data_IF_614385763747
#
_entry.id   IF_614385763747
#
_cell.length_a   1.000
_cell.length_b   1.000
_cell.length_c   1.000
_cell.angle_alpha   90.00
_cell.angle_beta   90.00
_cell.angle_gamma   90.00
#
_symmetry.space_group_name_H-M   'P 1'
#
loop_
_entity.id
_entity.type
_entity.pdbx_description
1 polymer ?
#
# COMPACT_ATOMS: atom_id res chain seq x y z
N UNK A 1 2.47 -94.49 8.52
CA UNK A 1 3.18 -94.33 7.46
C UNK A 1 4.12 -92.56 7.49
N UNK A 2 5.74 -93.22 7.41
CA UNK A 2 6.71 -92.22 6.65
C UNK A 2 7.18 -90.76 7.61
N UNK A 3 8.11 -90.70 8.26
CA UNK A 3 9.50 -90.68 8.60
C UNK A 3 10.09 -88.66 8.54
N UNK A 4 10.68 -89.11 9.80
CA UNK A 4 11.91 -87.75 9.92
C UNK A 4 11.78 -86.94 8.62
N UNK A 5 12.10 -85.82 8.56
CA UNK A 5 13.61 -85.07 8.96
C UNK A 5 13.99 -83.50 9.05
N UNK A 6 14.99 -83.57 9.96
CA UNK A 6 15.62 -82.57 10.58
C UNK A 6 16.50 -81.04 9.69
N UNK A 7 16.38 -80.21 9.86
CA UNK A 7 17.57 -79.57 9.33
C UNK A 7 17.69 -78.17 10.21
N UNK A 8 19.13 -78.17 10.76
CA UNK A 8 19.36 -76.89 11.31
C UNK A 8 19.94 -75.80 10.38
N UNK A 9 19.45 -74.12 10.86
CA UNK A 9 20.20 -73.56 10.46
C UNK A 9 20.72 -72.29 11.40
N UNK A 10 21.79 -72.12 11.34
CA UNK A 10 22.88 -71.18 12.22
C UNK A 10 22.38 -69.78 11.61
N UNK A 11 22.65 -68.76 11.85
CA UNK A 11 23.01 -67.25 11.54
C UNK A 11 22.94 -66.21 12.71
N UNK A 12 24.38 -65.86 12.63
CA UNK A 12 25.10 -64.81 13.73
C UNK A 12 24.61 -63.77 13.91
N UNK A 13 24.55 -63.70 14.91
CA UNK A 13 24.42 -62.42 16.01
C UNK A 13 25.10 -62.00 16.29
N UNK A 14 25.66 -60.11 15.50
CA UNK A 14 26.44 -59.37 15.48
C UNK A 14 26.34 -58.29 16.98
N UNK A 15 26.77 -58.65 18.13
CA UNK A 15 26.79 -57.74 19.17
C UNK A 15 27.44 -56.53 18.74
N UNK A 16 27.10 -55.32 18.32
CA UNK A 16 27.58 -54.02 18.53
C UNK A 16 27.36 -53.74 19.75
N UNK A 17 28.94 -53.63 20.56
CA UNK A 17 28.51 -52.69 21.60
C UNK A 17 28.99 -51.05 21.59
N UNK A 18 27.66 -50.39 21.41
CA UNK A 18 27.54 -49.04 21.61
C UNK A 18 28.02 -48.57 22.81
N UNK A 19 29.47 -47.85 23.03
CA UNK A 19 30.00 -47.41 24.23
C UNK A 19 29.00 -46.27 24.65
N UNK A 20 29.10 -45.83 25.94
CA UNK A 20 27.96 -45.16 26.93
C UNK A 20 28.71 -43.87 26.07
N UNK A 21 30.04 -43.19 25.86
CA UNK A 21 30.66 -42.33 25.76
C UNK A 21 29.74 -41.24 24.74
N UNK A 22 29.09 -41.43 23.69
CA UNK A 22 28.66 -40.81 22.22
C UNK A 22 27.23 -40.30 22.63
N UNK A 23 26.31 -40.85 22.88
CA UNK A 23 25.22 -39.49 23.00
C UNK A 23 25.29 -38.74 24.08
N UNK A 24 26.13 -38.19 24.09
CA UNK A 24 26.24 -36.32 24.44
C UNK A 24 26.35 -35.75 23.28
N UNK A 25 24.87 -35.90 22.25
CA UNK A 25 24.85 -34.81 21.20
C UNK A 25 23.65 -34.30 21.90
N UNK A 26 24.47 -32.69 21.81
CA UNK A 26 24.15 -31.64 22.22
C UNK A 26 22.88 -31.82 21.60
N UNK A 27 21.58 -31.26 22.83
CA UNK A 27 20.73 -30.24 22.82
C UNK A 27 20.69 -29.07 22.84
N UNK A 28 20.99 -28.51 21.23
CA UNK A 28 21.27 -26.71 21.63
C UNK A 28 19.99 -26.67 21.83
N UNK A 29 19.64 -26.25 23.61
CA UNK A 29 18.54 -25.62 23.41
C UNK A 29 17.85 -24.53 22.59
N UNK A 30 16.74 -24.89 22.42
CA UNK A 30 15.93 -23.68 21.60
C UNK A 30 16.26 -22.46 22.47
N UNK A 31 17.27 -21.45 22.17
CA UNK A 31 17.61 -20.46 23.05
C UNK A 31 15.91 -19.49 22.63
N UNK A 32 14.87 -19.41 24.11
CA UNK A 32 14.19 -18.89 24.58
C UNK A 32 14.05 -17.56 23.90
N UNK A 33 13.11 -17.02 22.92
CA UNK A 33 12.40 -16.09 22.40
C UNK A 33 12.75 -14.96 23.08
N UNK A 34 13.16 -13.45 22.87
CA UNK A 34 13.03 -12.61 23.67
C UNK A 34 11.87 -11.98 22.77
N UNK A 35 10.94 -11.40 23.81
CA UNK A 35 9.13 -10.75 23.99
C UNK A 35 9.39 -9.70 23.86
N UNK A 36 8.72 -8.62 23.06
CA UNK A 36 8.24 -7.35 23.40
C UNK A 36 6.83 -7.07 23.06
N UNK A 37 5.74 -6.53 23.56
CA UNK A 37 4.93 -5.91 23.69
C UNK A 37 4.78 -4.69 22.92
N UNK A 38 3.59 -4.36 21.90
CA UNK A 38 3.16 -2.70 21.66
C UNK A 38 1.83 -2.83 21.87
N UNK A 39 1.37 -1.58 22.13
CA UNK A 39 -0.44 -1.37 22.37
C UNK A 39 -0.43 0.01 22.28
N UNK A 40 -1.75 0.72 21.36
CA UNK A 40 -1.91 1.84 20.97
C UNK A 40 -2.06 3.04 22.29
N UNK A 41 -2.34 1.97 23.62
CA UNK A 41 -2.48 2.67 25.35
C UNK A 41 -1.21 2.38 25.79
N UNK A 42 -0.39 1.95 24.68
CA UNK A 42 1.02 1.50 25.88
C UNK A 42 1.90 2.69 26.04
N UNK A 43 3.50 2.97 26.71
CA UNK A 43 3.77 3.79 26.60
C UNK A 43 4.87 3.26 26.68
N UNK A 44 6.39 4.28 25.57
CA UNK A 44 7.14 3.64 25.51
C UNK A 44 8.64 4.25 26.04
N UNK A 45 8.09 4.75 27.87
CA UNK A 45 8.73 4.79 29.10
C UNK A 45 9.04 3.17 29.66
N UNK A 46 8.32 2.57 29.21
CA UNK A 46 7.93 0.71 29.76
C UNK A 46 8.76 0.05 29.03
N UNK A 47 9.49 -0.99 29.73
CA UNK A 47 9.89 -1.95 29.34
C UNK A 47 9.50 -3.01 28.04
N UNK A 48 8.46 -2.64 28.09
CA UNK A 48 7.70 -3.82 26.98
C UNK A 48 7.52 -5.24 27.12
N UNK A 49 7.94 -5.66 28.28
CA UNK A 49 7.87 -7.36 28.41
C UNK A 49 6.57 -8.25 29.03
N UNK A 50 6.04 -7.05 29.39
CA UNK A 50 3.98 -7.91 29.58
C UNK A 50 3.25 -6.71 28.72
N UNK A 51 2.21 -7.34 28.03
CA UNK A 51 1.19 -7.15 27.00
C UNK A 51 0.13 -6.06 27.87
N UNK A 52 0.53 -6.14 29.46
CA UNK A 52 -0.44 -4.87 30.08
C UNK A 52 0.03 -3.57 29.43
N UNK A 53 -1.16 -2.63 29.96
CA UNK A 53 -1.15 -1.19 29.51
C UNK A 53 -0.67 -0.85 30.90
N UNK A 54 -0.30 -1.66 31.82
CA UNK A 54 0.16 -0.75 32.91
C UNK A 54 1.12 -1.17 33.87
N UNK A 55 2.13 -0.65 34.53
CA UNK A 55 3.56 -0.58 35.25
C UNK A 55 4.68 -0.30 34.57
N UNK A 56 5.78 -0.49 35.13
CA UNK A 56 7.06 -0.44 34.48
C UNK A 56 7.40 -1.34 33.13
N UNK A 57 7.13 -2.21 33.05
CA UNK A 57 6.98 -3.32 32.56
C UNK A 57 6.12 -3.82 30.88
N UNK A 58 4.39 -2.79 31.12
CA UNK A 58 3.89 -2.60 30.29
C UNK A 58 3.98 -2.60 29.01
N UNK A 59 3.73 -2.91 27.89
CA UNK A 59 3.50 -2.84 26.51
C UNK A 59 4.22 -1.29 26.03
N UNK A 60 4.73 -0.98 25.30
CA UNK A 60 5.47 -0.12 24.34
C UNK A 60 4.11 0.81 23.88
N UNK A 61 4.18 2.16 23.77
CA UNK A 61 3.26 2.40 23.29
C UNK A 61 3.52 2.68 21.02
N UNK A 62 4.45 2.23 20.51
CA UNK A 62 5.02 2.52 19.42
C UNK A 62 6.09 1.46 18.80
N UNK A 63 5.69 1.53 17.88
CA UNK A 63 6.45 -0.03 17.10
C UNK A 63 7.92 0.53 16.82
N UNK A 64 7.76 1.82 16.69
CA UNK A 64 9.66 2.47 16.52
C UNK A 64 10.20 2.20 18.25
N UNK A 65 9.95 2.29 19.39
CA UNK A 65 10.39 2.16 20.23
C UNK A 65 10.71 0.66 20.61
N UNK A 66 10.28 -0.28 20.13
CA UNK A 66 10.13 -1.81 20.01
C UNK A 66 11.57 -2.31 19.24
N UNK A 67 11.18 -1.51 17.98
CA UNK A 67 12.75 -1.07 17.24
C UNK A 67 13.48 -1.17 18.08
N UNK A 68 13.78 0.02 18.29
CA UNK A 68 14.79 0.64 19.37
C UNK A 68 15.59 -0.27 20.06
N UNK A 69 14.52 -0.51 21.27
CA UNK A 69 14.18 -1.92 22.31
C UNK A 69 15.33 -2.98 21.38
N UNK A 70 15.26 -3.28 20.28
CA UNK A 70 15.85 -4.51 19.92
C UNK A 70 17.21 -4.03 19.32
N UNK A 71 17.81 -2.77 19.18
CA UNK A 71 19.38 -2.16 18.38
C UNK A 71 19.99 -1.84 19.84
N UNK A 72 19.36 -1.91 20.92
CA UNK A 72 19.69 -1.51 22.40
C UNK A 72 20.53 -3.09 22.48
N UNK A 73 19.30 -3.99 22.65
CA UNK A 73 19.45 -5.65 23.13
C UNK A 73 20.94 -6.21 22.18
N UNK A 74 20.46 -5.55 21.17
CA UNK A 74 21.94 -6.04 19.90
C UNK A 74 23.43 -5.70 20.80
N UNK A 75 23.05 -4.22 21.15
CA UNK A 75 23.92 -3.73 21.47
C UNK A 75 24.90 -4.41 22.91
N UNK A 76 23.94 -4.76 23.98
CA UNK A 76 24.23 -5.53 25.22
C UNK A 76 24.75 -7.08 24.74
N UNK A 77 24.20 -7.00 23.42
CA UNK A 77 24.93 -8.81 22.99
C UNK A 77 26.07 -8.58 22.46
N UNK A 78 26.51 -7.66 21.94
CA UNK A 78 27.86 -7.62 21.06
C UNK A 78 27.39 -7.01 19.82
N UNK A 79 26.86 -6.49 19.26
CA UNK A 79 26.32 -6.34 17.97
C UNK A 79 25.09 -7.22 16.89
N UNK A 80 25.19 -8.32 17.70
CA UNK A 80 24.52 -9.61 17.14
C UNK A 80 23.38 -9.78 17.84
N UNK A 81 22.24 -10.55 17.70
CA UNK A 81 21.10 -10.96 18.10
C UNK A 81 21.67 -12.85 18.68
N UNK A 82 21.80 -13.46 19.83
CA UNK A 82 21.78 -14.23 20.28
C UNK A 82 20.56 -15.29 20.74
N UNK A 83 19.41 -14.94 20.47
CA UNK A 83 18.40 -15.63 20.53
C UNK A 83 17.01 -15.02 19.88
N UNK A 84 16.39 -15.76 18.55
CA UNK A 84 15.34 -15.10 18.31
C UNK A 84 14.59 -13.57 18.50
N UNK A 85 13.76 -12.99 18.39
CA UNK A 85 12.78 -11.79 18.92
C UNK A 85 11.97 -11.79 18.35
N UNK A 86 10.35 -11.74 19.22
CA UNK A 86 9.14 -11.29 18.64
C UNK A 86 9.08 -10.53 19.55
N UNK A 87 7.89 -9.01 18.47
CA UNK A 87 7.35 -8.16 19.03
C UNK A 87 5.89 -8.16 18.50
N UNK A 88 4.90 -8.66 20.02
CA UNK A 88 3.71 -8.38 19.36
C UNK A 88 2.69 -7.51 19.89
N UNK A 89 1.90 -7.15 18.44
CA UNK A 89 1.16 -5.81 18.29
C UNK A 89 -0.25 -5.99 18.69
N UNK A 90 -0.57 -5.31 20.24
CA UNK A 90 -2.11 -5.73 20.62
C UNK A 90 -3.11 -4.66 19.18
N UNK A 91 -4.15 -5.78 19.48
CA UNK A 91 -4.97 -4.83 18.88
C UNK A 91 -5.78 -3.32 18.68
N UNK A 92 -5.93 -2.96 17.64
CA UNK A 92 -6.24 -1.00 17.15
C UNK A 92 -5.08 -0.76 16.81
N UNK A 93 -5.80 0.87 16.11
CA UNK A 93 -5.10 1.65 15.36
C UNK A 93 -3.94 2.19 15.89
N UNK A 94 -3.01 1.82 14.93
CA UNK A 94 -1.13 2.44 15.44
C UNK A 94 -1.18 3.57 13.93
N UNK A 95 -1.58 5.28 14.78
CA UNK A 95 -1.33 6.06 13.59
C UNK A 95 -0.18 6.52 13.50
N UNK A 96 0.98 6.57 12.71
CA UNK A 96 2.11 6.79 12.74
C UNK A 96 2.43 8.19 12.28
N UNK A 97 3.22 8.93 13.26
CA UNK A 97 3.53 9.88 13.15
C UNK A 97 4.60 10.32 11.80
N UNK A 98 5.48 8.95 11.72
CA UNK A 98 6.21 9.36 10.29
C UNK A 98 6.83 7.54 10.05
N UNK A 99 7.04 7.57 8.89
CA UNK A 99 7.33 6.39 8.57
C UNK A 99 8.35 5.46 9.69
N UNK A 100 7.98 4.13 9.73
CA UNK A 100 8.37 3.15 9.98
C UNK A 100 10.13 2.94 9.27
N UNK A 101 10.87 3.13 9.89
CA UNK A 101 12.58 2.95 9.12
C UNK A 101 13.08 1.91 9.64
N UNK A 102 13.61 0.94 8.97
CA UNK A 102 14.04 -0.18 8.72
C UNK A 102 15.61 -0.15 8.40
N UNK A 103 17.06 -0.30 8.56
CA UNK A 103 17.93 0.00 7.89
C UNK A 103 19.15 -1.44 8.88
N UNK A 104 20.16 -1.93 8.13
CA UNK A 104 20.96 -2.96 8.30
C UNK A 104 20.88 -3.46 9.77
N UNK A 105 21.05 -2.84 10.87
CA UNK A 105 21.04 -2.50 12.11
C UNK A 105 19.87 -3.18 12.88
N UNK A 106 18.80 -3.00 12.05
CA UNK A 106 17.50 -4.15 12.65
C UNK A 106 17.60 -5.49 11.89
N UNK A 107 18.71 -5.50 11.23
CA UNK A 107 18.06 -7.21 11.05
C UNK A 107 18.27 -8.14 11.63
N UNK A 108 17.63 -9.14 11.46
CA UNK A 108 18.00 -10.73 12.42
C UNK A 108 19.18 -11.41 11.20
N UNK A 109 19.40 -12.72 12.11
CA UNK A 109 19.89 -13.63 11.25
C UNK A 109 19.66 -14.99 10.68
N UNK A 110 20.12 -15.58 10.02
CA UNK A 110 18.97 -16.89 9.69
C UNK A 110 18.87 -18.28 10.74
N UNK A 111 19.68 -17.68 11.48
CA UNK A 111 19.48 -18.28 13.31
C UNK A 111 18.44 -17.75 14.20
N UNK A 112 18.24 -16.29 14.28
CA UNK A 112 17.93 -15.37 15.25
C UNK A 112 17.05 -14.61 14.11
N UNK A 113 15.65 -14.94 13.67
CA UNK A 113 15.32 -13.76 13.55
C UNK A 113 14.04 -12.74 14.21
N UNK A 114 13.84 -11.66 13.36
CA UNK A 114 12.54 -10.79 14.12
C UNK A 114 11.77 -11.05 13.50
N UNK A 115 10.81 -11.05 14.42
CA UNK A 115 9.01 -11.03 14.45
C UNK A 115 8.35 -9.84 14.56
N UNK A 116 7.80 -9.22 13.61
CA UNK A 116 6.53 -8.23 14.61
C UNK A 116 5.23 -8.80 13.83
N UNK A 117 4.44 -9.61 14.92
CA UNK A 117 3.32 -10.50 15.14
C UNK A 117 1.78 -9.46 15.95
N UNK A 118 0.61 -9.68 15.32
CA UNK A 118 0.02 -9.82 16.10
C UNK A 118 -0.52 -10.35 17.10
N UNK A 119 -0.83 -10.13 18.42
CA UNK A 119 -0.68 -10.79 19.63
C UNK A 119 -2.04 -11.57 19.68
N UNK A 120 -2.07 -12.83 19.37
CA UNK A 120 -2.81 -14.06 19.46
C UNK A 120 -3.96 -13.84 18.10
N UNK A 121 -5.42 -13.30 18.35
CA UNK A 121 -6.16 -13.24 17.38
C UNK A 121 -6.66 -11.94 17.08
N UNK A 122 -5.85 -10.81 18.05
CA UNK A 122 -6.08 -9.47 17.77
C UNK A 122 -5.38 -8.57 16.45
N UNK A 123 -6.26 -7.69 16.02
CA UNK A 123 -5.97 -7.07 14.71
C UNK A 123 -5.30 -5.79 14.23
N UNK A 124 -4.02 -5.31 14.90
CA UNK A 124 -3.69 -4.41 14.67
C UNK A 124 -3.32 -3.47 13.13
N UNK A 125 -3.80 -2.52 13.23
CA UNK A 125 -3.72 -1.71 11.91
C UNK A 125 -2.29 -0.67 12.19
N UNK A 126 -1.62 -0.85 11.02
CA UNK A 126 -0.27 0.43 11.15
C UNK A 126 -0.92 0.90 10.28
N UNK A 127 -1.40 2.43 10.23
CA UNK A 127 -1.68 2.97 10.00
C UNK A 127 -1.54 4.35 9.26
N UNK A 128 -1.01 4.99 8.08
CA UNK A 128 -0.32 6.47 7.34
C UNK A 128 -1.09 7.27 7.86
N UNK A 129 -2.79 7.33 8.21
CA UNK A 129 -3.93 8.10 8.18
C UNK A 129 -3.82 8.76 9.49
N UNK A 130 -4.95 10.16 9.27
CA UNK A 130 -5.36 11.11 10.52
C UNK A 130 -6.58 10.83 10.82
N UNK A 131 -7.27 10.52 11.44
CA UNK A 131 -9.00 10.67 12.01
C UNK A 131 -8.84 12.14 11.69
N UNK A 132 -9.76 12.63 11.42
CA UNK A 132 -10.49 13.68 11.27
C UNK A 132 -11.89 14.31 12.22
N UNK A 133 -11.39 15.05 13.01
CA UNK A 133 -12.68 15.16 13.83
C UNK A 133 -12.97 16.91 13.90
N UNK A 134 -14.07 16.98 14.56
CA UNK A 134 -14.43 18.54 14.89
C UNK A 134 -15.74 18.71 13.36
N UNK A 135 -16.33 17.65 12.82
CA UNK A 135 -17.20 17.40 11.50
C UNK A 135 -18.56 18.50 11.98
N UNK A 136 -19.33 18.97 11.43
CA UNK A 136 -20.75 19.64 11.65
C UNK A 136 -21.47 19.25 10.16
N UNK A 137 -22.82 19.04 10.98
CA UNK A 137 -24.00 18.87 10.02
C UNK A 137 -23.79 20.35 9.42
N UNK A 138 -24.22 19.93 7.84
CA UNK A 138 -25.31 21.72 7.22
C UNK A 138 -26.08 20.96 6.47
N UNK A 139 -26.90 21.80 5.54
CA UNK A 139 -28.16 21.76 4.43
C UNK A 139 -27.21 22.52 3.04
N UNK A 140 -26.81 21.77 2.06
CA UNK A 140 -26.40 22.05 1.23
C UNK A 140 -27.20 21.54 -0.31
N UNK A 141 -27.53 22.19 -1.03
CA UNK A 141 -28.78 22.18 -2.17
C UNK A 141 -29.47 21.30 -1.69
N UNK A 142 -30.30 21.36 -0.60
CA UNK A 142 -31.34 20.46 0.34
C UNK A 142 -30.89 19.05 0.61
N UNK A 143 -29.44 19.04 0.59
CA UNK A 143 -28.77 17.65 1.27
C UNK A 143 -28.06 18.01 2.90
N UNK A 144 -28.22 16.74 3.52
CA UNK A 144 -27.23 16.88 4.40
C UNK A 144 -25.92 16.78 4.28
N UNK A 145 -25.12 17.16 4.52
CA UNK A 145 -23.18 17.25 3.98
C UNK A 145 -22.66 17.70 5.59
N UNK A 146 -21.72 16.72 5.59
CA UNK A 146 -21.07 17.17 6.75
C UNK A 146 -19.88 17.58 6.26
N UNK A 147 -19.25 19.02 7.21
CA UNK A 147 -18.26 19.72 6.73
C UNK A 147 -17.18 19.90 8.60
N UNK A 148 -16.14 20.24 7.58
CA UNK A 148 -14.98 20.59 8.59
C UNK A 148 -14.02 21.16 7.58
N UNK A 149 -13.17 22.60 8.81
CA UNK A 149 -12.12 23.33 8.31
C UNK A 149 -11.12 22.18 8.99
N UNK A 150 -9.93 22.33 7.91
CA UNK A 150 -8.86 21.89 7.75
C UNK A 150 -7.92 23.07 7.52
N UNK A 151 -7.49 24.07 8.42
CA UNK A 151 -6.61 24.58 8.34
C UNK A 151 -5.18 24.35 7.76
N UNK A 152 -4.92 23.38 8.16
CA UNK A 152 -3.17 22.70 7.72
C UNK A 152 -3.17 22.26 5.80
N UNK A 153 -4.52 22.56 5.36
CA UNK A 153 -4.80 21.92 4.03
C UNK A 153 -5.08 23.22 3.42
N UNK A 154 -5.30 24.49 4.26
CA UNK A 154 -5.22 26.02 3.03
C UNK A 154 -3.87 26.53 3.64
N UNK A 155 -3.20 25.94 4.42
CA UNK A 155 -1.69 26.51 4.77
C UNK A 155 -1.10 25.35 3.83
N UNK A 156 -1.55 24.64 2.63
CA UNK A 156 -0.58 23.60 1.37
C UNK A 156 0.38 22.50 2.42
N UNK A 157 0.38 22.33 4.12
CA UNK A 157 1.08 21.84 4.46
C UNK A 157 0.59 20.38 4.59
N UNK A 158 -0.85 20.20 3.79
CA UNK A 158 -1.06 18.55 3.90
C UNK A 158 -2.38 18.81 3.05
N UNK A 159 -2.30 17.55 2.14
CA UNK A 159 -3.36 17.39 1.00
C UNK A 159 -3.16 15.53 0.52
N UNK A 160 -4.65 15.23 0.29
CA UNK A 160 -4.61 14.25 -0.01
C UNK A 160 -6.07 13.82 -1.08
N UNK A 161 -5.86 12.49 -1.52
CA UNK A 161 -6.85 12.33 -2.63
C UNK A 161 -7.85 11.17 -1.90
N UNK A 162 -7.92 11.04 -1.21
CA UNK A 162 -8.41 10.11 -0.82
C UNK A 162 -9.33 9.90 0.54
N UNK A 163 -10.34 9.42 0.97
CA UNK A 163 -11.04 9.47 2.19
C UNK A 163 -11.57 8.04 2.49
N UNK A 164 -11.75 7.75 4.00
CA UNK A 164 -12.49 6.64 4.20
C UNK A 164 -13.27 6.68 5.50
N UNK A 165 -14.37 6.12 5.13
CA UNK A 165 -15.37 6.64 6.16
C UNK A 165 -15.75 5.04 6.75
N UNK A 166 -16.19 4.61 7.94
CA UNK A 166 -15.64 3.60 8.66
C UNK A 166 -15.68 2.55 8.16
N UNK A 167 -14.22 2.80 7.50
CA UNK A 167 -13.77 1.72 7.19
C UNK A 167 -13.63 1.29 5.08
N UNK A 168 -14.66 1.76 5.08
CA UNK A 168 -15.50 2.13 3.01
C UNK A 168 -14.59 3.34 2.93
N UNK A 169 -13.69 2.90 1.40
CA UNK A 169 -13.38 4.27 0.64
C UNK A 169 -14.31 5.34 0.14
N UNK A 170 -14.39 6.23 0.39
CA UNK A 170 -15.64 6.84 -0.28
C UNK A 170 -14.95 8.19 -1.63
N UNK A 171 -16.14 8.08 -2.49
CA UNK A 171 -15.54 8.27 -3.70
C UNK A 171 -15.59 9.93 -3.76
N UNK A 172 -14.15 10.06 -3.72
CA UNK A 172 -13.79 11.66 -4.53
C UNK A 172 -15.13 12.26 -5.16
N UNK A 173 -15.66 13.24 -5.72
CA UNK A 173 -16.82 13.73 -6.38
C UNK A 173 -16.53 13.69 -7.56
N UNK A 174 -17.11 12.87 -8.69
CA UNK A 174 -16.91 12.63 -9.97
C UNK A 174 -18.03 13.47 -11.29
N UNK A 175 -17.12 13.60 -12.20
CA UNK A 175 -18.54 13.65 -13.24
C UNK A 175 -17.66 12.94 -14.66
N UNK A 176 -18.60 12.53 -15.09
CA UNK A 176 -19.72 11.93 -14.89
C UNK A 176 -19.68 10.95 -13.50
N UNK A 177 -20.87 10.43 -12.70
CA UNK A 177 -20.79 9.64 -12.01
C UNK A 177 -20.50 8.39 -12.38
N UNK A 178 -20.42 7.32 -13.41
CA UNK A 178 -20.01 6.65 -13.68
C UNK A 178 -19.90 6.83 -15.62
N UNK A 179 -19.15 5.58 -15.37
CA UNK A 179 -18.15 5.88 -17.04
C UNK A 179 -17.23 6.87 -17.42
N UNK A 180 -17.39 7.38 -18.47
CA UNK A 180 -16.41 8.15 -19.39
C UNK A 180 -16.89 8.83 -20.60
N UNK A 181 -16.61 10.24 -20.28
CA UNK A 181 -16.61 11.51 -21.77
C UNK A 181 -15.61 11.13 -22.66
N UNK A 182 -15.89 11.51 -23.40
CA UNK A 182 -15.20 11.16 -24.92
C UNK A 182 -14.36 12.46 -25.38
N UNK A 183 -12.98 12.67 -25.86
CA UNK A 183 -12.88 13.57 -26.53
C UNK A 183 -13.07 14.21 -27.77
N UNK A 184 -13.86 15.08 -27.78
CA UNK A 184 -14.15 15.61 -29.43
C UNK A 184 -13.24 15.92 -30.76
N UNK A 185 -12.16 16.91 -29.93
CA UNK A 185 -11.23 17.17 -30.93
C UNK A 185 -9.99 17.74 -29.77
N UNK A 186 -8.54 17.26 -30.50
CA UNK A 186 -7.34 17.65 -29.80
C UNK A 186 -6.53 18.26 -30.67
N UNK A 187 -6.78 19.90 -30.64
CA UNK A 187 -6.21 21.36 -31.83
C UNK A 187 -4.87 21.13 -31.97
N UNK A 188 -4.08 20.83 -31.40
CA UNK A 188 -3.24 21.02 -31.44
C UNK A 188 -2.57 19.29 -31.98
N UNK A 189 -2.79 18.54 -32.63
CA UNK A 189 -2.80 17.10 -33.03
C UNK A 189 -3.27 17.11 -34.39
N UNK A 190 -1.85 16.45 -35.31
CA UNK A 190 -1.80 16.24 -36.49
C UNK A 190 -1.70 14.59 -36.75
N UNK A 191 -2.05 14.41 -37.45
CA UNK A 191 -2.04 13.13 -38.33
C UNK A 191 -0.63 12.47 -38.10
N UNK A 192 0.41 13.25 -38.44
CA UNK A 192 2.00 13.05 -37.94
C UNK A 192 2.48 13.02 -36.52
N UNK A 193 1.53 13.74 -35.34
CA UNK A 193 2.07 13.86 -34.04
C UNK A 193 2.59 12.36 -33.50
N UNK A 194 4.02 12.19 -32.78
CA UNK A 194 4.24 11.24 -32.29
C UNK A 194 3.25 10.66 -31.63
N UNK A 195 2.74 9.64 -31.20
CA UNK A 195 1.97 9.23 -30.19
C UNK A 195 2.34 9.31 -28.50
N UNK A 196 3.72 9.38 -28.59
CA UNK A 196 4.65 9.99 -26.67
C UNK A 196 4.51 11.33 -26.46
N UNK A 197 4.17 12.46 -28.09
CA UNK A 197 3.84 13.61 -27.34
C UNK A 197 2.48 13.83 -27.08
N UNK A 198 2.22 13.93 -25.72
CA UNK A 198 1.02 14.57 -25.41
C UNK A 198 0.74 15.99 -25.53
N UNK A 199 -0.58 15.95 -25.11
CA UNK A 199 -1.15 17.14 -25.23
C UNK A 199 -1.40 18.20 -24.07
N UNK A 200 -1.40 19.41 -23.39
CA UNK A 200 -2.29 19.47 -22.21
C UNK A 200 -3.56 20.66 -22.43
N UNK A 201 -4.07 20.42 -23.23
CA UNK A 201 -5.28 20.58 -23.70
C UNK A 201 -6.23 20.00 -24.75
N UNK A 202 -7.68 19.95 -24.99
CA UNK A 202 -8.60 19.20 -25.89
C UNK A 202 -9.91 19.81 -25.48
N UNK A 203 -10.66 19.83 -27.18
CA UNK A 203 -12.11 20.16 -27.23
C UNK A 203 -12.89 18.76 -26.73
N UNK A 204 -14.21 19.51 -25.69
CA UNK A 204 -15.22 18.40 -24.97
C UNK A 204 -16.44 18.27 -25.91
N UNK A 205 -17.17 17.69 -26.05
CA UNK A 205 -18.63 17.44 -27.07
C UNK A 205 -19.78 18.45 -26.55
N UNK A 206 -20.29 19.35 -27.14
CA UNK A 206 -21.63 20.01 -26.76
C UNK A 206 -22.26 19.16 -26.06
N UNK A 207 -22.60 19.60 -24.26
CA UNK A 207 -23.28 19.28 -23.54
C UNK A 207 -22.73 17.87 -22.79
N UNK A 208 -21.45 18.16 -22.84
CA UNK A 208 -20.80 16.87 -21.98
C UNK A 208 -20.91 17.60 -20.54
N UNK A 209 -20.57 18.46 -20.44
CA UNK A 209 -19.62 19.35 -19.34
C UNK A 209 -21.39 19.97 -18.85
N UNK A 210 -21.96 19.88 -17.49
CA UNK A 210 -22.69 21.15 -17.11
C UNK A 210 -22.07 22.65 -17.21
N UNK A 211 -23.02 23.77 -16.69
CA UNK A 211 -22.33 24.82 -16.36
C UNK A 211 -21.60 25.05 -15.05
N UNK A 212 -20.63 25.33 -15.40
CA UNK A 212 -19.43 25.24 -13.87
C UNK A 212 -18.98 26.48 -13.69
N UNK A 213 -18.91 26.88 -12.33
CA UNK A 213 -18.44 27.95 -11.60
C UNK A 213 -16.76 28.32 -11.38
N UNK A 214 -16.41 27.30 -10.40
CA UNK A 214 -15.00 27.02 -10.42
C UNK A 214 -14.28 25.45 -10.65
N UNK A 215 -13.76 25.55 -11.61
CA UNK A 215 -12.60 24.36 -11.61
C UNK A 215 -11.19 24.37 -11.28
N UNK A 216 -10.76 25.58 -10.71
CA UNK A 216 -9.86 25.18 -10.18
C UNK A 216 -8.22 24.19 -9.83
N UNK A 217 -9.52 24.26 -9.15
CA UNK A 217 -9.33 22.61 -8.07
C UNK A 217 -9.07 21.37 -8.79
N UNK A 218 -10.15 21.50 -9.78
CA UNK A 218 -10.86 20.20 -10.62
C UNK A 218 -9.15 19.78 -11.17
N UNK A 219 -9.34 18.16 -11.49
CA UNK A 219 -8.98 16.85 -11.92
C UNK A 219 -9.02 16.55 -12.77
N UNK A 220 -8.85 16.86 -14.64
CA UNK A 220 -9.21 15.48 -15.15
C UNK A 220 -8.33 14.31 -15.52
N UNK A 221 -9.08 13.13 -15.65
CA UNK A 221 -8.40 11.72 -15.40
C UNK A 221 -8.55 11.53 -16.93
N UNK A 222 -7.79 11.47 -17.47
CA UNK A 222 -8.06 11.15 -18.90
C UNK A 222 -6.99 10.01 -19.55
N UNK A 223 -7.59 8.78 -19.54
CA UNK A 223 -7.09 7.65 -20.19
C UNK A 223 -6.70 8.00 -21.33
N UNK A 224 -5.32 8.10 -22.50
CA UNK A 224 -4.87 7.51 -23.80
C UNK A 224 -4.02 5.97 -23.46
N UNK A 225 -4.94 5.22 -24.45
CA UNK A 225 -4.07 3.47 -24.43
C UNK A 225 -3.93 3.07 -23.17
N UNK A 226 -2.78 2.79 -22.85
CA UNK A 226 -3.18 1.99 -21.55
C UNK A 226 -2.25 2.31 -20.27
N UNK A 227 -2.78 3.83 -20.22
CA UNK A 227 -1.86 5.10 -19.14
C UNK A 227 -3.75 6.14 -19.19
N UNK A 228 -3.54 6.06 -17.61
CA UNK A 228 -4.30 7.80 -17.36
C UNK A 228 -2.98 8.26 -16.88
N UNK A 229 -3.81 10.02 -17.72
CA UNK A 229 -3.10 11.12 -16.70
C UNK A 229 -4.08 12.11 -15.89
N UNK A 230 -3.70 12.18 -14.70
CA UNK A 230 -4.09 13.07 -13.72
C UNK A 230 -3.57 14.55 -13.81
N UNK A 231 -4.76 15.55 -14.29
CA UNK A 231 -4.14 16.49 -15.28
C UNK A 231 -4.62 17.74 -14.56
N UNK A 232 -4.65 18.67 -13.46
CA UNK A 232 -5.17 19.66 -12.95
C UNK A 232 -5.82 20.39 -13.58
N UNK A 233 -6.83 21.11 -14.11
CA UNK A 233 -7.25 21.93 -14.42
C UNK A 233 -7.03 23.57 -14.51
N UNK A 234 -6.98 23.79 -15.70
CA UNK A 234 -6.25 25.40 -15.88
C UNK A 234 -7.22 26.53 -15.83
N UNK A 235 -8.17 25.84 -17.03
CA UNK A 235 -9.16 26.58 -17.78
C UNK A 235 -10.45 25.72 -18.48
N UNK A 236 -11.37 26.19 -18.11
CA UNK A 236 -11.99 25.71 -19.02
C UNK A 236 -12.83 27.17 -19.88
N UNK A 237 -12.76 27.21 -21.45
CA UNK A 237 -13.75 28.15 -22.11
C UNK A 237 -14.87 27.19 -22.97
N UNK A 238 -15.93 27.83 -22.27
CA UNK A 238 -17.36 27.60 -22.75
C UNK A 238 -17.83 27.37 -24.08
N UNK A 239 -17.31 28.38 -24.65
CA UNK A 239 -18.10 29.26 -25.83
C UNK A 239 -16.79 28.12 -27.11
N UNK A 240 -15.79 28.06 -26.82
CA UNK A 240 -14.74 26.92 -27.62
C UNK A 240 -15.15 25.63 -27.46
N UNK A 241 -15.21 25.24 -26.18
CA UNK A 241 -15.75 23.71 -25.89
C UNK A 241 -14.25 23.42 -25.39
N UNK A 242 -12.97 24.09 -24.92
CA UNK A 242 -12.02 23.98 -24.38
C UNK A 242 -11.96 23.43 -23.34
N UNK A 243 -11.03 22.36 -23.19
CA UNK A 243 -10.52 22.50 -21.45
C UNK A 243 -8.83 22.54 -21.62
N UNK A 244 -8.36 22.95 -20.97
CA UNK A 244 -6.98 22.88 -20.69
C UNK A 244 -6.02 22.80 -19.18
N UNK A 245 -5.02 22.77 -19.30
CA UNK A 245 -4.18 21.68 -18.05
C UNK A 245 -2.82 22.82 -17.65
N UNK A 246 -2.89 22.08 -16.39
CA UNK A 246 -1.29 22.84 -16.18
C UNK A 246 -0.16 21.71 -16.38
N UNK A 247 -0.26 20.88 -16.86
CA UNK A 247 0.26 19.75 -17.29
C UNK A 247 0.18 19.00 -18.38
N UNK A 248 1.07 17.96 -19.55
CA UNK A 248 0.61 17.49 -20.62
C UNK A 248 0.21 15.93 -20.12
N UNK A 249 -0.72 15.68 -21.31
CA UNK A 249 -0.76 13.87 -20.89
C UNK A 249 0.96 13.24 -21.43
N UNK A 250 -0.06 11.84 -20.64
CA UNK A 250 1.63 10.96 -21.05
C UNK A 250 1.51 10.66 -22.36
N UNK A 251 0.44 10.44 -22.90
CA UNK A 251 0.35 9.84 -24.15
C UNK A 251 -0.20 11.05 -25.47
N UNK A 252 -0.40 11.03 -26.72
CA UNK A 252 -1.25 11.52 -27.68
C UNK A 252 -2.67 11.46 -27.69
N UNK A 253 -3.19 12.62 -27.43
CA UNK A 253 -4.72 12.63 -27.00
C UNK A 253 -5.55 12.24 -28.65
N UNK A 254 -5.58 11.24 -28.67
CA UNK A 254 -6.38 10.51 -29.90
C UNK A 254 -8.32 10.79 -29.91
N UNK A 255 -8.79 11.96 -30.12
CA UNK A 255 -9.62 12.48 -30.40
C UNK A 255 -11.19 10.83 -31.56
N UNK A 256 -11.97 11.87 -31.00
CA UNK A 256 -13.37 10.81 -31.95
C UNK A 256 -14.16 9.90 -31.16
N UNK A 257 -14.36 9.24 -32.32
CA UNK A 257 -15.68 7.89 -31.56
C UNK A 257 -15.03 6.70 -31.76
N UNK A 258 -13.72 6.17 -32.05
CA UNK A 258 -12.91 4.92 -32.27
C UNK A 258 -13.39 4.57 -30.94
N UNK A 259 -13.79 3.15 -30.60
CA UNK A 259 -13.20 2.44 -30.04
C UNK A 259 -12.48 1.79 -29.72
N UNK A 260 -11.18 2.22 -30.31
CA UNK A 260 -9.50 2.22 -30.18
C UNK A 260 -9.34 2.47 -28.73
N UNK A 261 -8.13 1.79 -28.05
CA UNK A 261 -7.78 2.17 -26.41
C UNK A 261 -6.94 3.20 -26.72
N UNK A 262 -6.61 3.89 -27.82
CA UNK A 262 -6.12 4.75 -28.42
C UNK A 262 -7.05 6.41 -27.95
N UNK A 263 -8.20 5.96 -28.22
CA UNK A 263 -8.44 7.10 -28.16
C UNK A 263 -8.83 7.45 -26.57
N UNK A 264 -9.00 8.80 -26.51
CA UNK A 264 -9.08 10.27 -25.29
C UNK A 264 -10.49 9.66 -24.69
N UNK A 265 -10.77 9.03 -23.50
CA UNK A 265 -11.87 9.29 -22.76
C UNK A 265 -11.22 10.20 -21.46
N UNK A 266 -12.10 10.38 -20.49
CA UNK A 266 -12.02 11.37 -19.51
C UNK A 266 -13.45 11.27 -18.35
N UNK A 267 -12.84 11.64 -17.31
CA UNK A 267 -13.96 11.76 -16.07
C UNK A 267 -13.15 13.67 -15.12
N UNK A 268 -14.27 14.27 -15.19
CA UNK A 268 -14.10 15.03 -14.26
C UNK A 268 -13.92 14.85 -12.45
N UNK A 269 -12.49 15.10 -11.77
CA UNK A 269 -12.82 15.37 -10.16
C UNK A 269 -12.65 16.23 -9.68
N UNK A 270 -13.16 16.02 -7.97
CA UNK A 270 -13.08 17.21 -7.08
C UNK A 270 -13.29 18.81 -7.55
N UNK A 271 -14.72 18.53 -8.82
CA UNK A 271 -15.46 20.28 -8.89
C UNK A 271 -16.06 20.16 -8.22
N UNK A 272 -17.02 20.94 -7.03
CA UNK A 272 -17.85 21.30 -6.30
C UNK A 272 -19.29 21.36 -6.36
N UNK A 273 -19.90 21.38 -7.78
CA UNK A 273 -20.88 21.20 -8.48
C UNK A 273 -20.98 19.47 -8.86
N UNK A 274 -20.18 18.69 -8.83
CA UNK A 274 -20.19 17.50 -8.80
C UNK A 274 -20.18 16.93 -7.22
N UNK A 275 -20.39 17.97 -6.03
CA UNK A 275 -20.64 16.74 -4.82
C UNK A 275 -22.55 16.63 -5.02
N UNK A 276 -22.99 15.50 -4.98
CA UNK A 276 -24.06 15.16 -5.39
C UNK A 276 -24.75 14.07 -4.74
N UNK A 277 -23.85 13.20 -4.52
CA UNK A 277 -24.77 11.44 -4.31
C UNK A 277 -24.03 11.18 -3.01
N UNK A 278 -25.26 10.14 -1.88
CA UNK A 278 -24.34 10.06 -1.18
C UNK A 278 -23.24 8.72 -1.07
N UNK A 279 -21.96 9.56 -0.07
CA UNK A 279 -21.32 8.45 -0.14
C UNK A 279 -19.91 8.98 -1.34
N UNK A 280 -19.92 10.61 -1.98
CA UNK A 280 -19.09 11.25 -2.16
C UNK A 280 -18.72 12.80 -1.37
N UNK A 281 -17.58 12.90 -1.31
CA UNK A 281 -16.54 14.31 -0.87
C UNK A 281 -15.99 14.99 -1.78
N UNK A 282 -16.00 15.93 -1.12
CA UNK A 282 -15.01 17.05 -2.18
C UNK A 282 -14.21 18.04 -1.12
N UNK A 283 -13.01 18.49 -1.59
CA UNK A 283 -11.95 19.33 -0.79
C UNK A 283 -11.82 20.60 -1.60
N UNK A 284 -12.12 21.84 -0.40
CA UNK A 284 -11.99 22.75 -1.35
C UNK A 284 -10.32 23.24 -0.50
N UNK A 285 -9.09 23.29 -1.52
CA UNK A 285 -8.04 23.77 -0.87
C UNK A 285 -7.84 24.86 -0.48
N UNK A 286 -8.40 25.86 -1.38
CA UNK A 286 -8.47 26.98 -0.74
C UNK A 286 -8.75 27.93 0.59
N UNK A 287 -9.82 27.35 0.76
CA UNK A 287 -10.48 27.47 2.10
C UNK A 287 -9.85 26.38 3.04
N UNK A 288 -9.45 25.15 3.09
CA UNK A 288 -8.97 24.13 3.06
C UNK A 288 -10.82 23.43 4.28
N UNK A 289 -11.70 23.64 3.50
CA UNK A 289 -13.23 23.01 3.78
C UNK A 289 -13.15 21.62 3.05
N UNK A 290 -13.25 20.77 4.32
CA UNK A 290 -13.84 19.49 3.45
C UNK A 290 -15.16 18.92 3.84
N UNK A 291 -16.04 18.42 2.55
CA UNK A 291 -17.13 18.30 2.53
C UNK A 291 -17.78 16.70 2.29
N UNK A 292 -18.61 16.46 3.09
CA UNK A 292 -18.88 14.93 2.40
C UNK A 292 -20.38 14.82 3.05
N UNK A 293 -21.01 13.92 1.83
CA UNK A 293 -22.47 13.37 2.05
C UNK A 293 -22.78 11.97 2.55
N UNK A 294 -22.75 11.86 3.94
CA UNK A 294 -22.99 10.50 4.61
C UNK A 294 -24.17 9.74 4.02
N UNK A 295 -23.32 8.50 4.08
CA UNK A 295 -24.40 7.67 3.20
C UNK A 295 -25.78 7.20 4.03
N UNK A 296 -26.66 6.54 4.24
CA UNK A 296 -27.89 6.58 4.89
C UNK A 296 -27.71 5.22 6.10
N UNK A 297 -27.86 6.23 7.04
CA UNK A 297 -27.58 5.44 8.36
C UNK A 297 -26.26 5.91 9.03
N UNK A 298 -25.47 6.71 8.33
CA UNK A 298 -24.23 7.07 9.47
C UNK A 298 -24.45 8.18 10.39
N UNK A 299 -23.75 8.11 11.14
CA UNK A 299 -24.29 9.42 12.52
C UNK A 299 -22.62 10.07 12.53
N UNK A 300 -22.92 11.16 12.22
CA UNK A 300 -21.81 12.18 12.33
C UNK A 300 -20.84 11.93 14.04
N UNK A 301 -21.15 11.77 14.98
CA UNK A 301 -21.07 11.47 16.52
C UNK A 301 -19.57 9.95 16.23
N UNK A 302 -20.67 9.17 16.02
CA UNK A 302 -19.83 7.77 15.16
C UNK A 302 -19.01 7.67 14.42
N UNK A 303 -18.80 8.35 13.62
CA UNK A 303 -17.95 8.25 11.97
C UNK A 303 -16.95 7.99 12.16
N UNK A 304 -16.02 7.32 12.13
CA UNK A 304 -14.45 7.47 11.73
C UNK A 304 -14.15 7.61 10.38
N UNK A 305 -13.29 9.00 10.25
CA UNK A 305 -13.21 9.56 9.08
C UNK A 305 -11.84 9.70 9.17
N UNK A 306 -10.93 9.19 8.10
CA UNK A 306 -9.46 8.80 7.91
C UNK A 306 -9.45 9.62 6.31
N UNK A 307 -8.69 10.73 6.97
CA UNK A 307 -7.36 10.85 5.35
C UNK A 307 -6.09 10.21 5.91
N UNK A 308 -5.47 10.06 4.16
CA UNK A 308 -3.93 9.74 4.43
C UNK A 308 -2.78 10.84 4.80
N UNK A 309 -2.10 10.20 5.35
CA UNK A 309 -0.91 11.78 5.40
C UNK A 309 0.45 10.84 5.09
N UNK A 310 1.16 9.90 5.51
CA UNK A 310 2.33 9.31 4.76
C UNK A 310 2.15 8.66 3.52
N UNK A 311 2.94 8.74 2.50
CA UNK A 311 3.06 7.92 1.32
C UNK A 311 3.94 6.26 1.57
N UNK A 312 4.39 6.34 2.45
CA UNK A 312 5.32 4.84 3.13
C UNK A 312 5.16 4.47 4.62
N UNK A 313 4.21 3.48 4.86
CA UNK A 313 4.15 3.23 6.18
C UNK A 313 5.32 2.50 6.79
N UNK A 314 6.34 1.61 5.93
CA UNK A 314 7.10 1.21 6.19
C UNK A 314 8.38 1.55 5.18
N UNK A 315 9.75 1.92 5.41
CA UNK A 315 11.02 1.53 4.86
C UNK A 315 11.94 1.47 5.04
N UNK A 316 12.49 0.10 4.66
CA UNK A 316 13.08 -1.33 4.71
C UNK A 316 14.27 -0.46 3.57
N UNK A 317 15.97 -0.09 4.27
CA UNK A 317 16.29 0.18 3.43
C UNK A 317 17.79 -0.12 3.46
N UNK A 318 18.62 -0.77 3.12
CA UNK A 318 20.09 -1.12 3.24
C UNK A 318 20.82 -0.71 2.80
N UNK A 319 22.20 -0.96 2.31
CA UNK A 319 23.68 -0.24 1.97
C UNK A 319 24.38 -1.46 1.35
N UNK A 320 23.98 -1.44 -0.34
CA UNK A 320 24.74 -2.87 -1.18
C UNK A 320 26.05 -2.55 -1.28
N UNK A 321 26.79 -1.58 -1.32
CA UNK A 321 28.07 -1.18 -1.26
C UNK A 321 28.55 -1.48 -0.26
N UNK A 322 28.12 -1.41 0.73
CA UNK A 322 28.84 -2.04 2.45
C UNK A 322 28.67 -3.26 2.48
N UNK A 323 27.47 -4.15 1.58
CA UNK A 323 27.02 -5.15 1.86
C UNK A 323 25.83 -5.64 2.87
N UNK A 324 25.35 -4.07 3.49
CA UNK A 324 24.78 -3.91 4.47
C UNK A 324 23.19 -3.90 4.20
N UNK A 325 22.93 -5.19 4.42
CA UNK A 325 21.55 -5.43 3.87
C UNK A 325 20.27 -5.80 4.90
N UNK A 326 18.97 -5.07 4.91
CA UNK A 326 18.09 -5.50 5.41
C UNK A 326 17.67 -7.24 5.69
N UNK A 327 17.82 -7.65 6.87
CA UNK A 327 17.32 -9.11 6.44
C UNK A 327 16.76 -9.83 7.70
N UNK A 328 16.09 -11.20 7.33
CA UNK A 328 15.60 -12.03 8.49
C UNK A 328 14.52 -10.86 9.30
N UNK A 329 13.71 -10.15 8.97
CA UNK A 329 12.74 -9.08 9.33
C UNK A 329 11.15 -9.89 8.68
N UNK A 330 10.56 -10.07 9.76
CA UNK A 330 9.11 -11.18 9.54
C UNK A 330 7.94 -10.03 9.84
N UNK A 331 6.81 -10.19 9.37
CA UNK A 331 5.74 -9.40 9.39
C UNK A 331 4.60 -10.51 9.57
N UNK A 332 4.22 -10.85 10.43
CA UNK A 332 2.69 -11.83 10.51
C UNK A 332 1.34 -11.44 11.08
N UNK A 333 0.50 -11.42 10.40
CA UNK A 333 -1.12 -10.70 10.49
C UNK A 333 -1.13 -9.72 10.99
N UNK A 334 -0.60 -8.83 10.36
CA UNK A 334 -0.85 -7.03 10.88
C UNK A 334 -1.31 -6.36 9.23
N UNK A 335 -2.22 -5.91 9.86
CA UNK A 335 -2.76 -4.79 8.58
C UNK A 335 -1.80 -3.43 8.52
N UNK A 336 -1.66 -2.93 7.17
CA UNK A 336 -1.26 -1.98 6.20
C UNK A 336 -2.33 -0.65 5.47
N UNK A 337 -2.53 -0.13 6.02
CA UNK A 337 -3.83 0.63 5.75
C UNK A 337 -3.26 2.30 5.88
N UNK A 338 -4.17 3.15 4.32
CA UNK A 338 -4.11 4.71 4.49
C UNK A 338 -2.87 5.24 4.17
N UNK A 339 -2.21 5.07 3.32
CA UNK A 339 -1.56 5.58 2.72
C UNK A 339 -1.25 6.57 1.37
N UNK A 340 -1.11 7.86 1.06
CA UNK A 340 -1.37 8.13 0.13
C UNK A 340 0.18 8.37 -0.93
N UNK A 341 -0.06 8.61 -2.19
CA UNK A 341 0.42 9.21 -3.02
C UNK A 341 1.19 10.11 -3.71
N UNK A 342 2.13 10.76 -3.99
CA UNK A 342 2.69 12.34 -3.95
C UNK A 342 3.87 11.94 -5.45
N UNK A 343 4.11 13.20 -6.64
CA UNK A 343 4.62 13.09 -7.64
C UNK A 343 6.34 13.34 -7.48
N UNK A 344 6.83 12.60 -7.28
CA UNK A 344 7.96 13.07 -7.40
C UNK A 344 8.73 13.88 -8.14
N UNK A 345 10.31 14.74 -8.00
CA UNK A 345 10.67 15.47 -9.38
C UNK A 345 11.13 14.82 -10.49
N UNK A 346 11.44 13.29 -9.59
CA UNK A 346 12.32 12.27 -11.12
C UNK A 346 11.06 12.03 -11.79
N UNK A 347 9.44 11.50 -11.55
CA UNK A 347 8.50 10.98 -12.38
C UNK A 347 8.27 11.94 -13.11
N UNK A 348 8.15 13.44 -13.11
CA UNK A 348 7.61 14.30 -14.08
C UNK A 348 6.19 14.39 -14.28
N UNK A 349 5.17 13.51 -13.20
CA UNK A 349 3.93 13.73 -13.46
C UNK A 349 3.79 12.34 -14.57
N UNK A 350 4.88 11.63 -15.33
CA UNK A 350 4.83 10.50 -16.28
C UNK A 350 5.35 9.08 -15.16
N UNK A 351 4.35 8.01 -14.79
CA UNK A 351 4.15 7.18 -13.93
C UNK A 351 4.44 6.02 -15.07
N UNK A 352 4.46 5.93 -16.30
CA UNK A 352 5.17 4.61 -16.91
C UNK A 352 4.09 4.08 -16.96
N UNK A 353 4.37 2.93 -17.79
CA UNK A 353 3.29 1.55 -17.90
C UNK A 353 2.95 1.26 -16.85
N UNK A 354 1.74 0.39 -16.09
CA UNK A 354 1.71 0.35 -14.94
C UNK A 354 2.02 1.03 -13.64
N UNK A 355 1.97 2.12 -14.21
CA UNK A 355 2.07 3.16 -12.98
C UNK A 355 3.99 2.46 -12.01
N UNK A 356 4.57 2.56 -13.02
CA UNK A 356 5.63 1.89 -12.65
C UNK A 356 6.58 2.70 -11.64
N UNK A 357 6.60 4.13 -11.90
CA UNK A 357 6.84 5.45 -11.18
C UNK A 357 6.43 5.70 -9.65
N UNK A 358 5.32 5.02 -9.40
CA UNK A 358 4.62 5.07 -8.18
C UNK A 358 5.56 3.76 -7.33
N UNK A 359 5.86 4.30 -5.85
CA UNK A 359 6.69 4.09 -4.76
C UNK A 359 4.90 2.99 -4.21
N UNK A 360 5.66 2.07 -2.99
CA UNK A 360 4.44 1.17 -2.26
C UNK A 360 4.49 1.58 -0.87
N UNK A 361 3.21 1.41 -0.43
CA UNK A 361 2.81 1.89 1.16
C UNK A 361 3.92 1.13 2.17
N UNK A 362 4.64 -0.24 1.10
CA UNK A 362 6.11 -0.70 2.27
C UNK A 362 7.01 -0.75 0.98
N UNK A 363 7.89 0.00 1.34
CA UNK A 363 8.91 0.41 0.25
C UNK A 363 10.54 -0.34 0.66
N UNK A 364 10.71 -1.00 -0.25
CA UNK A 364 12.04 -1.92 0.22
C UNK A 364 13.02 -1.56 -0.87
N UNK A 365 14.61 -1.40 -0.61
CA UNK A 365 15.22 -1.53 -1.52
C UNK A 365 16.48 -2.01 -0.18
N UNK A 366 16.89 -3.12 -1.12
CA UNK A 366 18.06 -3.65 -0.86
C UNK A 366 18.26 -4.38 0.45
N UNK A 367 17.15 -5.38 0.44
CA UNK A 367 16.58 -6.11 1.41
C UNK A 367 16.89 -7.40 0.73
N UNK A 368 16.82 -8.49 1.73
CA UNK A 368 16.42 -10.14 1.59
C UNK A 368 16.56 -10.72 2.33
N UNK A 369 15.56 -12.08 2.01
CA UNK A 369 15.73 -13.14 3.21
C UNK A 369 14.07 -12.40 4.00
N UNK A 370 13.34 -11.34 3.91
CA UNK A 370 12.28 -11.11 4.52
C UNK A 370 11.09 -11.61 4.06
N UNK A 371 10.40 -11.27 5.00
CA UNK A 371 8.66 -12.04 4.90
C UNK A 371 7.54 -11.46 5.73
N UNK A 372 6.80 -11.52 4.27
CA UNK A 372 5.56 -11.07 5.28
C UNK A 372 4.20 -12.11 4.82
N UNK A 373 3.76 -12.37 5.98
CA UNK A 373 2.73 -13.72 6.07
C UNK A 373 1.33 -13.46 6.75
N UNK A 374 0.53 -13.86 5.84
CA UNK A 374 -1.03 -13.60 6.44
C UNK A 374 -1.40 -12.04 7.19
N UNK A 375 -0.54 -10.92 6.40
CA UNK A 375 -0.90 -10.03 6.40
C UNK A 375 -1.98 -9.26 5.73
N UNK A 376 -2.81 -8.61 5.85
CA UNK A 376 -3.41 -7.24 5.14
C UNK A 376 -2.64 -6.18 4.46
N UNK A 377 -2.66 -5.65 3.50
CA UNK A 377 -2.36 -4.45 2.54
C UNK A 377 -3.49 -3.86 1.95
N UNK A 378 -3.99 -2.96 2.66
CA UNK A 378 -5.48 -2.18 2.38
C UNK A 378 -5.33 -0.44 2.20
N UNK A 379 -6.36 0.08 0.98
CA UNK A 379 -6.71 1.42 1.68
C UNK A 379 -5.75 2.20 1.35
N UNK A 380 -4.96 2.02 0.44
CA UNK A 380 -3.86 2.57 0.04
C UNK A 380 -4.53 3.56 -1.39
N UNK A 381 -3.47 4.67 -1.59
CA UNK A 381 -3.58 5.17 -3.23
C UNK A 381 -2.69 4.70 -3.98
N UNK A 382 -1.04 4.39 -3.15
CA UNK A 382 -0.02 3.74 -3.82
C UNK A 382 -0.23 2.16 -4.73
N UNK A 383 1.07 1.58 -4.79
CA UNK A 383 1.31 0.55 -4.97
C UNK A 383 1.47 -0.31 -3.57
N UNK A 384 0.77 -1.54 -2.92
CA UNK A 384 0.90 -2.29 -1.51
C UNK A 384 2.49 -2.10 -1.21
N UNK A 385 3.44 -2.82 -1.87
CA UNK A 385 4.69 -3.66 -1.54
C UNK A 385 5.64 -3.02 -2.82
N UNK A 386 6.40 -2.41 -2.71
CA UNK A 386 7.39 -2.18 -3.95
C UNK A 386 8.67 -2.81 -3.46
N UNK A 387 9.13 -4.04 -3.69
CA UNK A 387 10.49 -4.18 -3.71
C UNK A 387 11.18 -3.54 -4.90
N UNK A 388 12.34 -2.49 -4.61
CA UNK A 388 13.10 -1.79 -5.55
C UNK A 388 14.23 -2.11 -5.72
N UNK A 389 15.14 -1.41 -5.63
CA UNK A 389 16.91 -1.76 -6.14
C UNK A 389 17.17 -2.65 -5.36
N UNK A 390 17.98 -3.85 -5.71
CA UNK A 390 19.24 -4.94 -4.87
C UNK A 390 18.11 -5.35 -3.89
N UNK A 391 16.62 -6.00 -4.40
CA UNK A 391 15.98 -6.76 -3.15
C UNK A 391 16.03 -8.46 -3.77
N UNK A 392 16.37 -9.04 -3.07
CA UNK A 392 16.07 -10.65 -3.50
C UNK A 392 15.68 -11.85 -2.25
N UNK A 393 14.88 -12.93 -2.45
CA UNK A 393 14.71 -13.75 -2.01
C UNK A 393 13.80 -13.65 -0.99
N UNK A 394 13.19 -12.37 -0.87
CA UNK A 394 11.67 -12.25 -0.14
C UNK A 394 10.69 -12.86 -0.08
N UNK A 395 9.58 -12.81 0.60
CA UNK A 395 8.45 -13.80 0.72
C UNK A 395 7.09 -12.64 0.82
N UNK A 396 6.48 -12.90 0.40
CA UNK A 396 4.88 -12.69 0.10
C UNK A 396 3.71 -14.19 0.38
N UNK A 397 3.05 -14.50 1.75
CA UNK A 397 3.03 -15.47 1.86
C UNK A 397 1.46 -15.21 2.19
N UNK A 398 0.01 -15.88 1.47
CA UNK A 398 -0.78 -15.67 2.23
C UNK A 398 -1.54 -14.03 2.79
N UNK A 399 -0.89 -13.38 2.04
CA UNK A 399 -1.55 -12.26 2.10
C UNK A 399 -2.53 -11.65 1.34
N UNK A 400 -3.29 -10.92 2.18
CA UNK A 400 -4.49 -10.24 1.74
C UNK A 400 -4.17 -8.58 1.17
N UNK A 401 -4.52 -8.51 -0.48
CA UNK A 401 -3.99 -7.37 -1.13
C UNK A 401 -5.95 -6.46 -1.80
N UNK A 402 -5.75 -5.10 -1.16
CA UNK A 402 -7.03 -4.83 -1.59
C UNK A 402 -7.97 -3.55 -1.13
N UNK A 403 -8.73 -2.45 -2.25
CA UNK A 403 -8.57 -1.32 -2.30
C UNK A 403 -7.32 -0.90 -2.81
N UNK A 404 -7.12 -0.55 -3.56
CA UNK A 404 -5.79 -0.64 -3.74
C UNK A 404 -5.45 0.74 -5.03
N UNK A 405 -5.19 1.46 -4.84
CA UNK A 405 -4.84 2.99 -6.10
C UNK A 405 -4.11 2.54 -6.53
N UNK A 406 -3.17 1.86 -6.79
CA UNK A 406 -2.36 1.59 -8.11
C UNK A 406 -2.23 -0.57 -7.76
N UNK A 407 -1.47 -0.97 -8.08
CA UNK A 407 -1.08 -2.70 -7.83
C UNK A 407 -0.72 -2.97 -6.38
N UNK A 408 -0.71 -4.31 -6.40
CA UNK A 408 -0.70 -4.85 -4.94
C UNK A 408 1.28 -5.25 -4.86
N UNK A 409 1.99 -5.35 -5.82
CA UNK A 409 3.17 -5.94 -5.85
C UNK A 409 4.04 -5.40 -6.64
N UNK A 410 5.41 -4.51 -6.76
CA UNK A 410 6.31 -4.09 -7.61
C UNK A 410 7.49 -5.51 -6.99
N UNK A 411 7.65 -5.92 -7.93
CA UNK A 411 9.42 -6.29 -8.35
C UNK A 411 10.58 -5.23 -9.44
N UNK A 412 11.04 -4.84 -8.74
CA UNK A 412 11.85 -3.95 -10.01
C UNK A 412 13.14 -4.27 -10.56
N UNK A 413 13.85 -4.97 -9.79
CA UNK A 413 14.92 -5.88 -10.36
C UNK A 413 15.83 -6.57 -9.21
N UNK A 414 16.44 -7.71 -9.66
CA UNK A 414 16.35 -8.82 -8.69
C UNK A 414 15.46 -9.85 -8.74
N UNK A 415 15.63 -10.64 -7.96
CA UNK A 415 14.53 -11.78 -8.05
C UNK A 415 14.82 -12.75 -7.18
N UNK A 416 14.49 -14.12 -7.26
CA UNK A 416 14.36 -15.20 -6.10
C UNK A 416 13.05 -14.47 -4.98
N UNK A 417 12.27 -13.72 -5.57
CA UNK A 417 10.74 -13.67 -4.50
C UNK A 417 10.31 -15.05 -4.99
N UNK A 418 9.36 -14.99 -3.65
CA UNK A 418 7.90 -15.59 -3.55
C UNK A 418 6.76 -15.21 -3.19
N UNK A 419 5.45 -15.30 -4.10
CA UNK A 419 4.55 -14.36 -4.16
C UNK A 419 3.62 -15.93 -4.29
N UNK A 420 2.96 -16.26 -3.14
CA UNK A 420 2.35 -17.55 -2.89
C UNK A 420 0.63 -17.38 -1.94
N UNK A 421 -0.09 -17.87 -2.63
CA UNK A 421 -1.16 -18.03 -2.14
C UNK A 421 -2.13 -16.50 -1.51
N UNK A 422 -1.87 -15.84 -2.07
CA UNK A 422 -2.36 -14.44 -2.03
C UNK A 422 -3.84 -14.23 -2.57
N UNK A 423 -4.10 -13.14 -1.75
CA UNK A 423 -5.66 -13.09 -2.54
C UNK A 423 -5.48 -11.31 -3.13
N UNK A 424 -5.57 -11.08 -3.99
CA UNK A 424 -5.35 -9.80 -4.65
C UNK A 424 -6.35 -9.13 -5.30
N UNK A 425 -7.45 -8.05 -4.85
CA UNK A 425 -8.60 -7.50 -5.40
C UNK A 425 -8.83 -5.64 -5.30
N UNK A 426 -9.91 -5.82 -6.39
CA UNK A 426 -10.01 -4.22 -6.20
C UNK A 426 -9.02 -3.09 -6.07
N UNK A 427 -7.86 -3.38 -7.02
CA UNK A 427 -6.75 -2.74 -7.46
C UNK A 427 -7.14 -1.48 -8.95
N UNK A 428 -5.86 -0.96 -8.89
CA UNK A 428 -6.18 0.47 -9.76
C UNK A 428 -6.98 1.28 -9.99
N UNK A 429 -7.38 1.58 -9.03
CA UNK A 429 -8.67 2.56 -8.31
C UNK A 429 -8.45 3.84 -8.56
N UNK A 430 -7.38 4.27 -8.57
CA UNK A 430 -6.83 5.87 -8.52
C UNK A 430 -5.99 5.66 -10.05
N UNK A 431 -5.20 4.41 -10.42
CA UNK A 431 -4.00 4.14 -11.68
C UNK A 431 -4.47 3.31 -12.08
N UNK A 432 -5.74 3.50 -13.21
CA UNK A 432 -6.38 2.52 -13.82
C UNK A 432 -5.35 1.47 -14.54
N UNK A 433 -4.21 2.62 -14.99
CA UNK A 433 -2.85 1.37 -15.71
C UNK A 433 -2.48 0.63 -15.26
N UNK A 434 -2.64 0.42 -13.98
CA UNK A 434 -1.79 -0.71 -12.77
C UNK A 434 -2.24 -1.92 -13.10
N UNK A 435 -0.81 -2.72 -12.14
CA UNK A 435 -1.31 -4.24 -12.63
C UNK A 435 -1.24 -4.79 -11.04
N UNK A 436 -1.88 -5.70 -10.81
CA UNK A 436 -2.08 -6.74 -9.25
C UNK A 436 -0.44 -6.87 -9.06
N UNK A 437 -0.16 -7.47 -10.05
CA UNK A 437 1.85 -7.48 -9.64
C UNK A 437 2.60 -7.36 -11.01
N UNK A 438 3.31 -6.24 -10.81
CA UNK A 438 4.18 -5.45 -11.87
C UNK A 438 6.04 -6.87 -11.61
N UNK A 439 6.15 -7.16 -12.59
CA UNK A 439 8.01 -7.49 -12.27
C UNK A 439 8.29 -6.75 -13.95
N UNK A 440 9.05 -6.38 -13.13
CA UNK A 440 10.92 -5.32 -13.86
C UNK A 440 11.48 -6.98 -14.81
N UNK A 441 13.18 -6.24 -14.33
CA UNK A 441 14.56 -7.13 -14.83
C UNK A 441 14.37 -7.89 -13.50
N UNK A 442 13.60 -9.17 -13.09
CA UNK A 442 13.69 -9.86 -12.08
C UNK A 442 13.51 -11.43 -12.07
N UNK A 443 14.43 -12.11 -12.07
CA UNK A 443 14.93 -13.38 -12.69
C UNK A 443 14.17 -14.38 -11.24
N UNK A 444 14.07 -15.69 -11.57
CA UNK A 444 13.61 -16.82 -10.77
C UNK A 444 12.54 -16.87 -9.76
N UNK A 445 11.66 -15.97 -10.01
CA UNK A 445 10.86 -15.07 -9.48
C UNK A 445 9.55 -16.60 -9.30
N UNK A 446 9.09 -16.46 -8.11
CA UNK A 446 7.92 -17.85 -7.74
C UNK A 446 6.24 -16.76 -7.21
N UNK A 447 5.52 -17.19 -8.34
CA UNK A 447 4.16 -16.47 -8.19
C UNK A 447 3.55 -17.63 -8.75
N UNK A 448 2.69 -18.18 -7.09
CA UNK A 448 2.36 -19.19 -7.73
C UNK A 448 0.66 -19.21 -6.37
N UNK A 449 -0.13 -20.05 -6.88
CA UNK A 449 -1.21 -19.94 -6.07
C UNK A 449 -2.01 -18.87 -5.35
N UNK A 450 -1.71 -17.60 -6.48
CA UNK A 450 -2.64 -16.30 -5.54
C UNK A 450 -3.96 -16.50 -6.79
N UNK A 451 -5.27 -15.38 -6.29
CA UNK A 451 -6.23 -15.02 -7.01
C UNK A 451 -6.00 -13.77 -7.00
N UNK A 452 -6.29 -13.24 -8.51
CA UNK A 452 -6.53 -12.35 -8.69
C UNK A 452 -7.44 -11.55 -9.41
N UNK A 453 -8.53 -10.45 -9.13
CA UNK A 453 -9.48 -10.66 -9.45
C UNK A 453 -9.94 -8.55 -9.54
N UNK A 454 -10.93 -8.42 -10.07
CA UNK A 454 -11.29 -6.71 -9.85
C UNK A 454 -9.85 -6.00 -10.59
N UNK A 455 -9.13 -5.94 -11.39
CA UNK A 455 -8.33 -4.87 -12.00
C UNK A 455 -8.95 -3.93 -12.99
N UNK A 456 -8.94 -2.58 -13.16
CA UNK A 456 -9.48 -2.38 -14.08
C UNK A 456 -7.90 -2.42 -15.38
N UNK A 457 -8.46 -3.01 -16.22
CA UNK A 457 -7.79 -3.24 -17.67
C UNK A 457 -8.12 -2.32 -18.83
N UNK A 458 -6.96 -1.16 -18.70
CA UNK A 458 -7.59 0.09 -19.59
C UNK A 458 -8.20 -0.50 -21.25
N UNK A 459 -7.50 -1.89 -21.85
CA UNK A 459 -7.79 -2.66 -23.30
C UNK A 459 -8.99 -3.55 -22.89
N UNK A 460 -9.57 -3.71 -22.20
CA UNK A 460 -10.88 -4.36 -21.87
C UNK A 460 -12.39 -3.42 -21.89
N UNK A 461 -12.07 -2.01 -21.79
CA UNK A 461 -12.68 -1.01 -21.49
C UNK A 461 -14.09 -0.49 -23.03
#
# INVERSE_FOLDING_TARGET
MNRRTFLNFFSLSWLITISPTVIALAFKGKSQAIVFYVSPKGNDAWTGKEPTEKGINGAFATIARARDAIRELKQQQGDTLKQPVTVFLRGGTYFLQETLNFTAEDSGTKDFAIAYKAYQNEKPIISGGRIITGWRSLTLNGKTVWTVNLPEVKAETWSFHQLWVNGDRAQRCRYPKTGYLKVDQAPDVTPNTPWQKGQNRFQFRTGDLPELKDVEEGEAILMTRWAESRLPIKAIAEDIRLISFHHRSIYRIDPGDSDSSAAGIYYLENIREFLNVPGEWYLEQKSGQLYYIPLPGEEIERAEIIAPVLSKLVDLSGNKQTGQFVEYLWFENLTFAHAEWYYTQENKRNLGQAAEGLTGAIYAKQVRFCTWKQCAIAHLSNYGIDFADACSSNKILKCQFFDLGAGAIKVANYGNHQIIGCHIYNGGLIFHGAVAIWIGNAANNLIAHNHIHHFPTLASR
#
